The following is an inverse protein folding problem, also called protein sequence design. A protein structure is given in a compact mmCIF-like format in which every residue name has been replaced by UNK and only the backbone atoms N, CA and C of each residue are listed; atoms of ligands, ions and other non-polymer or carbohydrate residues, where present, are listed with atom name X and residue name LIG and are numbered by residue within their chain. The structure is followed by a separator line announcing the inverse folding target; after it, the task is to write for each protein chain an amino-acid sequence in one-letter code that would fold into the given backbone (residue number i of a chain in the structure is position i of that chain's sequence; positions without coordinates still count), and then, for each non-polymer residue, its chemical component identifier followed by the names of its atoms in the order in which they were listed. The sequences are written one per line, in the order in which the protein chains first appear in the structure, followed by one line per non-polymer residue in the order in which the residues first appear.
data_IF_385550679594
#
_entry.id   IF_385550679594
#
_cell.length_a   1.000
_cell.length_b   1.000
_cell.length_c   1.000
_cell.angle_alpha   90.00
_cell.angle_beta   90.00
_cell.angle_gamma   90.00
#
_symmetry.space_group_name_H-M   'P 1'
#
loop_
_entity.id
_entity.type
_entity.pdbx_description
1 polymer ?
#
# COMPACT_ATOMS: atom_id res chain seq x y z
N UNK A 1 29.71 -14.44 -26.82
CA UNK A 1 28.31 -12.90 -27.46
C UNK A 1 28.00 -12.60 -26.41
N UNK A 2 28.33 -11.32 -26.16
CA UNK A 2 27.05 -11.05 -24.60
C UNK A 2 26.14 -10.10 -25.34
N UNK A 3 24.86 -10.32 -25.07
CA UNK A 3 23.84 -9.22 -25.22
C UNK A 3 23.94 -8.59 -24.07
N UNK A 4 24.20 -7.12 -24.74
CA UNK A 4 24.16 -5.91 -23.92
C UNK A 4 22.65 -5.84 -23.73
N UNK A 5 22.34 -5.76 -22.71
CA UNK A 5 20.48 -5.21 -21.82
C UNK A 5 20.62 -3.67 -22.03
N UNK A 6 20.61 -2.71 -23.15
CA UNK A 6 20.87 -1.39 -23.36
C UNK A 6 19.75 -0.82 -21.96
N UNK A 7 20.51 -0.20 -20.77
CA UNK A 7 19.47 0.74 -19.73
C UNK A 7 18.80 1.31 -20.96
N UNK A 8 17.78 1.43 -21.28
CA UNK A 8 16.80 2.85 -21.47
C UNK A 8 17.08 3.47 -19.85
N UNK A 9 16.99 4.59 -20.16
CA UNK A 9 16.83 5.41 -18.56
C UNK A 9 15.58 6.16 -18.78
N UNK A 10 14.60 5.65 -17.45
CA UNK A 10 13.50 5.82 -17.26
C UNK A 10 13.29 7.44 -17.60
N UNK A 11 12.03 7.86 -18.21
CA UNK A 11 11.59 8.96 -18.69
C UNK A 11 11.32 9.14 -17.04
N UNK A 12 11.82 10.66 -16.84
CA UNK A 12 11.64 11.13 -15.57
C UNK A 12 10.65 11.54 -15.78
N UNK A 13 9.25 11.07 -14.87
CA UNK A 13 8.26 11.45 -14.60
C UNK A 13 7.94 13.05 -14.13
N UNK A 14 7.65 14.15 -14.70
CA UNK A 14 7.53 15.65 -14.11
C UNK A 14 6.44 15.56 -13.14
N UNK A 15 7.17 14.90 -12.07
CA UNK A 15 6.72 15.23 -10.33
C UNK A 15 6.05 16.82 -10.16
N UNK A 16 4.74 17.00 -10.19
CA UNK A 16 3.97 17.31 -9.84
C UNK A 16 3.66 17.56 -8.42
N UNK A 17 4.32 18.29 -7.67
CA UNK A 17 4.66 18.04 -6.44
C UNK A 17 3.10 18.94 -5.40
N UNK A 18 2.85 19.39 -6.37
CA UNK A 18 1.31 19.98 -5.48
C UNK A 18 0.08 19.15 -5.39
N UNK A 19 -0.40 17.88 -5.95
CA UNK A 19 -1.11 17.57 -6.56
C UNK A 19 -1.55 16.00 -5.84
N UNK A 20 -1.06 15.33 -4.95
CA UNK A 20 -1.07 14.04 -4.41
C UNK A 20 -0.82 13.12 -6.03
N UNK A 21 -0.60 13.13 -7.00
CA UNK A 21 -0.72 12.73 -8.11
C UNK A 21 0.64 12.15 -9.20
N UNK A 22 1.01 11.15 -9.51
CA UNK A 22 1.84 11.08 -10.20
C UNK A 22 1.35 10.58 -11.58
N UNK A 23 2.44 10.92 -12.88
CA UNK A 23 1.56 10.62 -14.40
C UNK A 23 2.78 9.93 -14.85
N UNK A 24 2.35 8.89 -15.37
CA UNK A 24 3.22 7.34 -15.93
C UNK A 24 2.75 7.42 -17.19
N UNK A 25 2.80 8.33 -18.55
CA UNK A 25 2.25 7.99 -19.46
C UNK A 25 0.65 8.42 -19.56
N UNK A 26 -0.47 7.82 -20.04
CA UNK A 26 -1.68 7.70 -19.96
C UNK A 26 -1.90 7.09 -18.12
N UNK A 27 -0.92 6.31 -17.44
CA UNK A 27 -1.17 5.84 -16.48
C UNK A 27 -1.32 7.06 -15.26
N UNK A 28 -1.48 6.95 -14.34
CA UNK A 28 -1.52 8.00 -13.11
C UNK A 28 -1.89 7.21 -11.42
N UNK A 29 -1.35 7.62 -10.42
CA UNK A 29 -1.03 7.21 -8.96
C UNK A 29 -1.83 8.62 -8.48
N UNK A 30 -2.67 8.45 -8.11
CA UNK A 30 -3.54 8.94 -6.97
C UNK A 30 -3.14 8.74 -5.35
N UNK A 31 -2.66 9.43 -4.79
CA UNK A 31 -2.96 9.53 -3.00
C UNK A 31 -4.18 9.90 -2.50
N UNK A 32 -4.48 9.11 -1.98
CA UNK A 32 -6.31 9.32 -0.85
C UNK A 32 -5.50 8.98 0.20
N UNK A 33 -6.46 9.53 1.43
CA UNK A 33 -6.08 9.51 2.86
C UNK A 33 -6.15 10.59 2.91
N UNK A 34 -5.43 10.44 4.54
CA UNK A 34 -4.47 11.74 4.99
C UNK A 34 -3.22 11.65 5.67
N UNK A 35 -2.56 12.86 6.43
CA UNK A 35 -1.12 13.03 6.75
C UNK A 35 -0.81 11.68 7.21
N UNK A 36 -1.84 11.20 7.91
CA UNK A 36 -1.42 9.57 8.65
C UNK A 36 -0.53 8.17 7.84
N UNK A 37 -1.74 8.13 7.20
CA UNK A 37 -1.81 6.91 6.12
C UNK A 37 -2.55 7.47 5.09
N UNK A 38 -1.79 6.39 3.71
CA UNK A 38 -2.42 6.82 2.20
C UNK A 38 -2.93 5.64 1.37
N UNK A 39 -3.96 5.46 0.71
CA UNK A 39 -4.36 4.23 -0.08
C UNK A 39 -3.65 5.52 -1.25
N UNK A 40 -3.46 4.36 -2.49
CA UNK A 40 -2.86 5.03 -3.96
C UNK A 40 -4.35 4.52 -4.60
N UNK A 41 -4.74 4.94 -5.65
CA UNK A 41 -5.63 4.79 -6.54
C UNK A 41 -5.04 5.02 -7.81
N UNK A 42 -4.92 3.54 -8.79
CA UNK A 42 -4.37 3.77 -9.53
C UNK A 42 -5.06 3.35 -10.65
N UNK A 43 -5.02 4.40 -11.74
CA UNK A 43 -6.02 4.41 -13.14
C UNK A 43 -5.11 4.27 -14.24
N UNK A 44 -5.45 3.65 -15.19
CA UNK A 44 -5.35 3.49 -16.55
C UNK A 44 -6.65 3.21 -17.98
N UNK A 45 -6.11 3.13 -18.87
CA UNK A 45 -7.37 2.88 -19.69
C UNK A 45 -7.99 2.04 -19.52
N UNK A 46 -7.42 0.35 -19.05
CA UNK A 46 -8.20 -1.13 -18.75
C UNK A 46 -9.08 -0.90 -17.35
N UNK A 47 -8.79 0.48 -16.78
CA UNK A 47 -9.58 0.42 -14.98
C UNK A 47 -8.79 1.24 -13.82
N UNK A 48 -9.38 0.96 -12.94
CA UNK A 48 -9.11 1.50 -11.78
C UNK A 48 -8.60 0.31 -10.55
N UNK A 49 -7.71 0.69 -10.46
CA UNK A 49 -7.12 -0.40 -9.06
C UNK A 49 -6.60 0.07 -7.66
N UNK A 50 -7.19 -0.04 -6.48
CA UNK A 50 -7.39 0.91 -5.34
C UNK A 50 -6.07 -0.43 -4.40
N UNK A 51 -5.30 0.52 -3.97
CA UNK A 51 -4.00 -0.18 -3.18
C UNK A 51 -4.27 0.14 -1.27
N UNK A 52 -5.18 -0.64 -0.54
CA UNK A 52 -5.05 -0.28 0.12
C UNK A 52 -6.46 0.38 0.38
N UNK A 53 -7.45 1.09 1.47
CA UNK A 53 -8.47 1.31 1.89
C UNK A 53 -8.72 2.58 2.72
N UNK A 54 -7.12 2.66 3.32
CA UNK A 54 -7.40 3.26 4.64
C UNK A 54 -8.23 3.29 5.88
N UNK A 55 -8.24 4.19 6.72
CA UNK A 55 -9.60 4.71 7.77
C UNK A 55 -10.60 5.02 6.81
N UNK A 56 -11.86 4.81 7.70
CA UNK A 56 -13.40 5.55 7.54
C UNK A 56 -13.67 7.40 6.53
N UNK A 57 -12.53 7.87 6.20
CA UNK A 57 -12.72 9.01 5.43
C UNK A 57 -12.33 8.78 4.04
N UNK A 58 -11.58 7.67 3.74
CA UNK A 58 -10.89 7.34 2.92
C UNK A 58 -11.88 6.42 1.49
N UNK A 59 -12.80 6.01 2.03
CA UNK A 59 -14.16 5.64 0.52
C UNK A 59 -15.16 6.85 0.35
N UNK A 60 -15.08 7.85 1.05
CA UNK A 60 -15.65 9.25 0.33
C UNK A 60 -14.79 10.20 -0.74
N UNK A 61 -12.74 9.69 -0.15
CA UNK A 61 -11.84 10.48 -1.68
C UNK A 61 -12.29 9.65 -2.62
N UNK A 62 -12.01 7.76 -2.27
CA UNK A 62 -12.30 7.08 -3.77
C UNK A 62 -13.56 7.37 -4.74
N UNK A 63 -14.52 7.48 -3.88
CA UNK A 63 -15.81 8.20 -4.53
C UNK A 63 -15.93 9.22 -5.13
N UNK A 64 -14.88 10.56 -4.75
CA UNK A 64 -15.03 11.59 -5.19
C UNK A 64 -13.47 11.50 -6.37
N UNK A 65 -12.59 10.66 -6.12
CA UNK A 65 -11.63 10.84 -7.49
C UNK A 65 -12.25 10.15 -8.57
N UNK A 66 -12.80 8.68 -8.24
CA UNK A 66 -13.58 8.39 -9.59
C UNK A 66 -14.62 9.35 -10.37
N UNK A 67 -15.40 10.08 -9.52
CA UNK A 67 -16.69 11.14 -10.09
C UNK A 67 -15.21 12.03 -11.06
N UNK A 68 -14.78 12.78 -10.11
CA UNK A 68 -13.72 13.52 -11.41
C UNK A 68 -12.81 13.03 -12.47
N UNK A 69 -12.79 12.07 -11.75
CA UNK A 69 -11.98 11.02 -13.65
C UNK A 69 -13.05 11.18 -15.08
N UNK A 70 -13.76 11.36 -14.55
CA UNK A 70 -15.23 11.04 -15.04
C UNK A 70 -15.55 8.91 -15.40
N UNK A 71 -14.82 8.75 -14.37
CA UNK A 71 -14.86 7.43 -14.03
C UNK A 71 -16.13 6.58 -13.41
N UNK A 72 -16.73 5.54 -14.17
CA UNK A 72 -17.66 4.90 -13.00
C UNK A 72 -17.50 4.29 -11.98
N UNK A 73 -18.23 3.47 -10.97
CA UNK A 73 -17.75 3.04 -9.81
C UNK A 73 -17.11 1.41 -10.23
N UNK A 74 -17.92 0.79 -11.21
CA UNK A 74 -17.65 -0.31 -11.78
C UNK A 74 -16.58 -0.44 -12.23
N UNK A 75 -15.88 0.13 -12.83
CA UNK A 75 -14.46 0.27 -13.80
C UNK A 75 -13.11 0.16 -12.21
N UNK A 76 -13.93 0.86 -11.36
CA UNK A 76 -12.56 0.05 -9.89
C UNK A 76 -12.98 -1.78 -9.58
N UNK A 77 -12.20 -2.36 -10.25
CA UNK A 77 -12.48 -3.60 -10.43
C UNK A 77 -11.68 -4.20 -9.26
N UNK A 78 -10.70 -4.13 -8.59
CA UNK A 78 -9.87 -4.64 -7.75
C UNK A 78 -9.13 -3.67 -6.51
N UNK A 79 -9.35 -3.90 -5.55
CA UNK A 79 -9.01 -4.05 -4.28
C UNK A 79 -7.66 -4.91 -3.75
N UNK A 80 -6.37 -4.02 -3.52
CA UNK A 80 -5.25 -5.21 -3.04
C UNK A 80 -4.94 -4.45 -2.01
N UNK A 81 -4.98 -5.25 -1.06
CA UNK A 81 -4.62 -5.00 0.29
C UNK A 81 -3.38 -5.52 1.11
N UNK A 82 -2.61 -4.27 1.51
CA UNK A 82 -1.40 -4.90 1.40
C UNK A 82 -0.67 -5.43 2.81
N UNK A 83 -1.68 -5.31 3.51
CA UNK A 83 -1.56 -6.16 4.87
C UNK A 83 -2.78 -5.63 5.73
N UNK A 84 -2.89 -6.29 6.77
CA UNK A 84 -4.45 -6.55 7.82
C UNK A 84 -4.60 -5.49 8.45
N UNK A 85 -4.08 -4.27 8.83
CA UNK A 85 -4.29 -3.36 9.72
C UNK A 85 -5.00 -2.30 9.41
N UNK A 86 -6.02 -1.90 10.43
CA UNK A 86 -7.29 -1.54 10.31
C UNK A 86 -6.81 -0.17 9.65
N UNK A 87 -6.14 0.67 9.72
CA UNK A 87 -5.60 1.88 9.31
C UNK A 87 -5.44 1.80 6.91
N UNK A 88 -5.31 0.19 6.79
CA UNK A 88 -5.08 -0.28 5.45
C UNK A 88 -6.48 -0.52 5.04
N UNK A 89 -7.21 -1.75 6.06
CA UNK A 89 -8.05 -2.34 5.73
C UNK A 89 -10.10 -1.96 6.19
N UNK A 90 -9.62 -0.40 6.64
CA UNK A 90 -10.89 0.04 7.17
C UNK A 90 -12.08 0.48 6.38
N UNK A 91 -11.62 1.04 5.07
CA UNK A 91 -12.74 1.26 4.29
C UNK A 91 -13.13 0.16 2.84
N UNK A 92 -12.67 -0.95 3.44
CA UNK A 92 -13.06 -2.04 2.48
C UNK A 92 -13.97 -2.53 1.83
N UNK A 93 -14.71 -3.09 2.86
CA UNK A 93 -16.15 -3.60 2.62
C UNK A 93 -16.85 -2.26 2.23
N UNK A 94 -16.79 -0.90 2.63
CA UNK A 94 -17.82 0.23 2.15
C UNK A 94 -17.23 0.35 0.71
N UNK A 95 -15.75 0.00 0.30
CA UNK A 95 -15.68 0.28 -1.38
C UNK A 95 -16.22 -0.60 -2.07
N UNK A 96 -15.98 -2.04 -1.30
CA UNK A 96 -16.42 -3.47 -2.12
C UNK A 96 -18.00 -3.52 -2.18
N UNK A 97 -18.91 -2.73 -1.50
CA UNK A 97 -20.60 -2.68 -1.55
C UNK A 97 -20.22 -1.86 -2.76
N UNK A 98 -20.02 -0.64 -2.85
CA UNK A 98 -20.14 0.33 -3.79
C UNK A 98 -19.53 0.38 -4.81
N UNK A 99 -18.41 -0.33 -5.43
CA UNK A 99 -18.04 -0.56 -6.45
C UNK A 99 -17.78 -1.93 -6.81
N UNK A 100 -18.78 -3.41 -6.37
CA UNK A 100 -18.35 -4.15 -6.27
C UNK A 100 -16.94 -4.92 -6.50
N UNK A 101 -15.80 -4.34 -6.48
CA UNK A 101 -14.23 -4.61 -6.56
C UNK A 101 -13.86 -5.73 -5.89
N UNK A 102 -13.29 -6.79 -6.39
CA UNK A 102 -12.60 -8.13 -5.94
C UNK A 102 -11.64 -7.94 -4.97
N UNK A 103 -11.66 -8.57 -3.22
CA UNK A 103 -10.92 -7.76 -2.81
C UNK A 103 -9.47 -9.08 -2.63
N UNK A 104 -8.36 -8.61 -2.66
CA UNK A 104 -7.38 -9.15 -1.98
C UNK A 104 -6.49 -9.12 -0.96
N UNK A 105 -6.08 -9.85 -0.53
CA UNK A 105 -5.10 -10.21 0.81
C UNK A 105 -3.97 -11.62 1.04
N UNK A 106 -2.92 -11.33 1.22
CA UNK A 106 -2.09 -12.27 1.74
C UNK A 106 -2.63 -12.84 2.32
N UNK A 107 -2.42 -14.43 2.40
CA UNK A 107 -3.41 -15.98 2.98
C UNK A 107 -3.10 -15.36 4.39
N UNK A 108 -2.01 -15.43 4.89
CA UNK A 108 -1.79 -15.00 6.45
C UNK A 108 -1.81 -14.22 6.96
N UNK A 109 -2.84 -13.20 6.70
CA UNK A 109 -3.49 -11.78 7.05
C UNK A 109 -4.90 -12.10 6.80
N UNK A 110 -5.19 -13.16 6.30
CA UNK A 110 -7.06 -13.17 5.54
C UNK A 110 -7.63 -13.42 7.08
N UNK A 111 -7.97 -14.01 8.45
CA UNK A 111 -8.21 -14.59 9.21
C UNK A 111 -8.55 -13.15 9.86
N UNK A 112 -7.50 -11.64 9.80
CA UNK A 112 -7.50 -11.40 10.71
C UNK A 112 -8.26 -9.94 9.93
N UNK A 113 -8.40 -9.96 8.83
CA UNK A 113 -9.40 -9.02 7.76
C UNK A 113 -10.66 -9.50 8.05
N UNK A 114 -10.58 -10.95 7.94
CA UNK A 114 -12.42 -11.58 7.73
C UNK A 114 -12.92 -11.43 9.24
N UNK A 115 -12.16 -11.63 10.03
CA UNK A 115 -12.67 -11.96 11.38
C UNK A 115 -12.77 -10.51 12.83
N UNK A 116 -11.80 -9.84 11.70
CA UNK A 116 -11.36 -8.83 12.38
C UNK A 116 -10.66 -8.85 13.72
N UNK A 117 -10.10 -10.28 14.03
CA UNK A 117 -9.16 -10.43 14.99
C UNK A 117 -7.98 -9.76 15.17
N UNK A 118 -7.70 -9.05 16.52
CA UNK A 118 -6.40 -8.81 16.95
C UNK A 118 -5.49 -9.71 17.09
N UNK A 119 -3.76 -9.52 16.36
CA UNK A 119 -2.93 -10.33 16.33
C UNK A 119 -2.44 -10.76 17.45
N UNK A 120 -2.95 -11.85 17.85
CA UNK A 120 -2.70 -12.40 19.48
C UNK A 120 -1.30 -12.70 19.47
N UNK A 121 -0.54 -11.90 20.36
CA UNK A 121 0.96 -12.05 20.83
C UNK A 121 1.46 -10.60 20.64
N UNK A 122 0.86 -9.78 19.73
CA UNK A 122 1.46 -8.09 19.66
C UNK A 122 1.83 -7.87 21.01
N UNK A 123 2.93 -7.55 20.93
CA UNK A 123 3.80 -6.77 22.21
C UNK A 123 2.72 -6.34 23.30
N UNK A 124 2.43 -6.81 24.36
CA UNK A 124 1.01 -6.34 25.68
C UNK A 124 1.30 -4.63 25.12
N UNK A 125 0.36 -4.01 24.19
CA UNK A 125 0.03 -2.60 24.29
C UNK A 125 -0.53 -2.52 23.16
N UNK A 126 -0.55 -3.21 22.31
CA UNK A 126 -0.95 -3.12 20.93
C UNK A 126 -2.40 -3.04 20.20
N UNK A 127 -3.29 -3.79 21.43
CA UNK A 127 -4.70 -4.39 21.64
C UNK A 127 -5.23 -2.90 21.72
N UNK A 128 -4.61 -2.18 22.90
CA UNK A 128 -5.40 -0.79 22.75
C UNK A 128 -5.43 0.47 21.97
N UNK A 129 -4.75 0.45 21.06
CA UNK A 129 -4.59 1.31 19.81
C UNK A 129 -5.67 0.84 18.54
N UNK A 130 -5.92 -0.45 18.40
CA UNK A 130 -6.78 -1.14 17.58
C UNK A 130 -8.06 -1.01 18.09
N UNK A 131 -8.12 -1.35 20.22
CA UNK A 131 -9.25 -1.30 20.85
C UNK A 131 -9.62 0.41 20.49
N UNK A 132 -8.78 1.22 20.80
CA UNK A 132 -9.36 3.27 20.81
C UNK A 132 -9.34 3.18 19.44
N UNK A 133 -8.68 2.85 17.91
CA UNK A 133 -9.49 3.05 17.19
C UNK A 133 -10.74 2.43 16.52
N UNK A 134 -11.11 1.05 17.07
CA UNK A 134 -12.33 0.74 17.62
C UNK A 134 -13.57 1.48 18.42
N UNK A 135 -12.93 1.73 19.36
CA UNK A 135 -14.36 2.99 20.17
C UNK A 135 -14.30 4.13 19.98
N UNK A 136 -13.25 4.83 18.77
CA UNK A 136 -13.25 5.94 18.42
C UNK A 136 -14.31 5.93 17.45
N UNK A 137 -13.96 5.13 16.37
CA UNK A 137 -14.90 4.39 15.38
C UNK A 137 -16.51 3.90 15.80
N UNK A 138 -16.50 3.69 17.24
CA UNK A 138 -18.42 3.39 17.39
C UNK A 138 -18.60 4.43 18.25
N UNK A 139 -18.06 5.09 18.82
CA UNK A 139 -18.15 6.70 19.30
C UNK A 139 -18.57 7.63 17.78
N UNK A 140 -18.15 7.14 16.99
CA UNK A 140 -18.67 7.87 15.41
C UNK A 140 -19.55 7.54 14.88
N UNK A 141 -20.08 6.50 15.37
CA UNK A 141 -21.10 5.37 14.88
C UNK A 141 -20.48 4.63 13.88
N UNK A 142 -19.34 4.36 13.62
CA UNK A 142 -18.47 3.49 12.51
C UNK A 142 -18.08 1.97 13.14
N UNK A 143 -19.03 1.14 12.90
CA UNK A 143 -18.09 -0.43 13.03
C UNK A 143 -17.36 -0.84 11.59
N UNK A 144 -16.28 -1.23 11.90
CA UNK A 144 -15.67 -2.34 11.56
C UNK A 144 -16.57 -3.37 10.67
N UNK A 145 -16.76 -3.59 9.70
CA UNK A 145 -17.35 -4.57 8.69
C UNK A 145 -16.54 -4.59 7.98
N UNK A 146 -16.34 -6.32 8.08
CA UNK A 146 -14.96 -7.10 7.11
C UNK A 146 -15.03 -6.97 5.79
N UNK A 147 -14.33 -6.81 4.86
CA UNK A 147 -14.94 -6.85 3.32
C UNK A 147 -14.80 -9.10 3.03
N UNK A 148 -15.79 -9.17 2.03
CA UNK A 148 -15.34 -10.37 1.51
C UNK A 148 -14.23 -11.06 0.40
N UNK A 149 -13.85 -11.62 0.92
CA UNK A 149 -11.92 -11.51 0.77
C UNK A 149 -12.27 -12.32 -0.67
N UNK A 150 -12.02 -11.94 -1.87
CA UNK A 150 -12.00 -12.82 -3.64
C UNK A 150 -11.15 -13.28 -3.68
N UNK A 151 -9.74 -12.90 -3.44
CA UNK A 151 -8.61 -13.73 -3.76
C UNK A 151 -7.61 -13.67 -2.91
N UNK A 152 -6.43 -14.33 -2.80
CA UNK A 152 -4.84 -14.22 -2.25
C UNK A 152 -3.80 -13.94 -3.09
N UNK A 153 -2.92 -13.11 -2.42
CA UNK A 153 -1.79 -12.76 -2.96
C UNK A 153 -0.82 -14.01 -2.30
N UNK A 154 -0.13 -14.36 -3.13
CA UNK A 154 1.19 -14.82 -3.26
C UNK A 154 2.55 -14.16 -3.63
N UNK A 155 3.53 -14.59 -2.85
CA UNK A 155 5.05 -14.10 -3.30
C UNK A 155 5.23 -14.26 -4.86
N UNK A 156 5.67 -13.36 -5.73
CA UNK A 156 5.79 -13.53 -6.87
C UNK A 156 4.65 -14.00 -7.85
N UNK A 157 3.30 -13.58 -7.60
CA UNK A 157 2.19 -13.35 -8.36
C UNK A 157 2.10 -12.21 -8.71
N UNK A 158 1.55 -12.20 -10.37
CA UNK A 158 1.42 -11.27 -11.08
C UNK A 158 0.14 -10.58 -11.23
N UNK A 159 -0.23 -9.69 -10.50
CA UNK A 159 -1.67 -8.94 -10.98
C UNK A 159 -2.03 -8.63 -12.10
N UNK A 160 -2.79 -8.82 -13.00
CA UNK A 160 -3.07 -8.37 -14.20
C UNK A 160 -4.13 -6.92 -13.96
N UNK A 161 -3.28 -5.78 -13.43
CA UNK A 161 -4.05 -4.76 -12.88
C UNK A 161 -2.59 -3.95 -13.30
N UNK A 162 -2.80 -3.02 -13.98
CA UNK A 162 -2.37 -1.28 -14.57
C UNK A 162 -1.42 -1.34 -14.70
N UNK A 163 -1.25 -2.27 -15.53
CA UNK A 163 -0.27 -2.79 -16.43
C UNK A 163 1.13 -3.57 -15.57
N UNK A 164 0.58 -4.97 -15.13
CA UNK A 164 1.11 -5.64 -13.68
C UNK A 164 1.49 -5.21 -12.75
N UNK A 165 1.07 -5.46 -11.54
CA UNK A 165 1.54 -5.72 -10.38
C UNK A 165 2.78 -6.73 -9.74
N UNK A 166 3.46 -6.76 -9.49
CA UNK A 166 4.41 -7.97 -8.74
C UNK A 166 4.19 -8.31 -7.38
N UNK A 167 3.45 -9.27 -7.21
CA UNK A 167 3.69 -9.22 -5.28
C UNK A 167 5.09 -9.67 -4.88
N UNK A 168 5.32 -8.71 -3.89
CA UNK A 168 6.46 -9.22 -2.76
C UNK A 168 6.03 -9.50 -1.13
N UNK A 169 5.76 -10.82 -0.81
CA UNK A 169 5.48 -11.22 0.24
C UNK A 169 7.07 -10.74 1.21
N UNK A 170 6.84 -9.73 1.80
CA UNK A 170 7.82 -9.18 3.01
C UNK A 170 7.23 -8.95 4.51
N UNK A 171 6.86 -10.63 4.46
CA UNK A 171 6.56 -10.53 6.49
C UNK A 171 7.21 -10.23 7.72
N UNK A 172 6.42 -9.54 8.80
CA UNK A 172 7.17 -9.59 10.00
C UNK A 172 6.07 -8.25 10.17
N UNK A 173 6.24 -6.85 9.59
CA UNK A 173 4.99 -6.42 10.28
C UNK A 173 3.69 -6.86 10.48
N UNK A 174 3.24 -7.48 9.45
CA UNK A 174 2.53 -8.67 9.56
C UNK A 174 2.86 -9.64 9.50
N UNK A 175 2.52 -11.10 9.53
CA UNK A 175 2.04 -12.14 8.99
C UNK A 175 2.24 -12.08 7.29
N UNK A 176 1.09 -11.64 6.78
CA UNK A 176 0.56 -11.42 5.33
C UNK A 176 1.48 -10.04 4.58
N UNK A 177 2.30 -9.45 5.19
CA UNK A 177 2.57 -7.79 4.64
C UNK A 177 3.54 -8.20 3.38
N UNK A 178 2.87 -7.21 2.56
CA UNK A 178 3.05 -7.17 0.59
C UNK A 178 3.56 -5.91 0.82
N UNK A 179 4.76 -6.08 -0.08
CA UNK A 179 5.12 -5.01 -1.49
C UNK A 179 3.90 -5.02 -2.84
N UNK A 180 4.06 -4.13 -3.63
CA UNK A 180 3.74 -4.30 -5.26
C UNK A 180 4.57 -3.49 -5.69
N UNK A 181 4.86 -4.57 -6.79
CA UNK A 181 6.26 -3.58 -7.45
C UNK A 181 5.68 -3.99 -8.88
N UNK A 182 6.02 -2.11 -9.47
CA UNK A 182 4.92 -1.96 -10.61
C UNK A 182 5.88 -2.75 -11.87
N UNK A 183 5.62 -3.14 -13.02
CA UNK A 183 6.00 -3.75 -14.00
C UNK A 183 5.55 -2.96 -15.42
N UNK A 184 4.72 -2.17 -15.08
CA UNK A 184 4.27 -1.70 -16.10
C UNK A 184 5.52 -0.15 -17.02
N UNK A 185 5.75 -0.43 -18.19
CA UNK A 185 7.20 0.10 -18.76
C UNK A 185 6.95 1.82 -18.04
N UNK A 186 6.53 2.00 -17.81
CA UNK A 186 6.74 3.67 -17.77
C UNK A 186 6.59 4.16 -16.26
N UNK A 187 6.41 2.98 -15.77
CA UNK A 187 6.37 2.81 -13.88
C UNK A 187 7.20 1.89 -13.42
N UNK A 188 8.39 1.43 -14.40
CA UNK A 188 9.38 0.52 -14.36
C UNK A 188 10.59 0.86 -12.72
N UNK A 189 10.35 -0.07 -11.88
CA UNK A 189 10.81 0.70 -10.63
C UNK A 189 10.18 1.19 -9.21
N UNK A 190 8.90 1.38 -9.85
CA UNK A 190 8.33 2.17 -8.82
C UNK A 190 7.62 0.54 -7.67
N UNK A 191 7.66 0.87 -6.28
CA UNK A 191 7.46 -0.09 -5.38
C UNK A 191 6.63 0.73 -4.87
N UNK A 192 5.32 0.05 -4.29
CA UNK A 192 4.47 0.31 -3.01
C UNK A 192 4.74 -0.42 -1.47
N UNK A 193 5.09 0.40 -1.51
CA UNK A 193 6.49 -0.48 0.08
C UNK A 193 5.27 -1.28 1.29
N UNK A 194 4.10 -0.42 1.19
CA UNK A 194 3.28 -0.29 2.71
C UNK A 194 4.21 0.00 3.60
N UNK A 195 3.67 -0.73 4.92
CA UNK A 195 4.64 -0.33 6.23
C UNK A 195 5.90 -0.86 6.03
N UNK A 196 6.13 -1.09 5.39
CA UNK A 196 8.08 -1.89 5.58
C UNK A 196 8.39 -0.57 6.67
N UNK A 197 8.70 0.74 5.89
CA UNK A 197 8.73 2.33 6.50
C UNK A 197 8.30 3.17 6.25
N UNK A 198 8.08 4.00 7.52
CA UNK A 198 7.70 5.53 7.35
C UNK A 198 8.29 6.90 6.38
N UNK A 199 7.93 7.37 5.86
CA UNK A 199 9.01 8.29 5.47
C UNK A 199 8.31 9.64 5.84
N UNK A 200 8.36 10.70 6.90
CA UNK A 200 7.77 12.17 7.42
C UNK A 200 8.91 13.18 7.40
N UNK A 201 8.18 14.27 7.15
CA UNK A 201 8.99 15.76 7.08
C UNK A 201 10.92 15.40 6.78
N UNK A 202 11.55 15.37 7.99
CA UNK A 202 13.10 15.25 7.31
C UNK A 202 13.57 13.89 7.75
N UNK A 203 12.91 12.75 8.40
CA UNK A 203 13.21 11.32 8.58
C UNK A 203 12.55 10.43 8.42
N UNK A 204 13.14 9.20 8.27
CA UNK A 204 12.37 7.97 7.87
C UNK A 204 12.57 6.84 8.95
N UNK A 205 11.92 6.32 8.98
CA UNK A 205 11.54 5.18 10.51
C UNK A 205 11.03 4.10 9.85
N UNK A 206 11.77 2.97 10.17
CA UNK A 206 11.07 1.74 10.90
C UNK A 206 9.38 1.67 11.56
N UNK A 207 8.72 0.66 10.90
CA UNK A 207 7.22 0.70 11.57
C UNK A 207 7.21 0.69 13.60
N UNK A 208 6.60 1.13 14.12
CA UNK A 208 6.67 1.09 15.35
C UNK A 208 6.79 -0.43 16.19
N UNK A 209 7.23 -0.53 17.04
CA UNK A 209 7.70 -1.78 17.01
C UNK A 209 6.38 -2.27 17.71
N UNK A 210 5.08 -1.60 18.25
CA UNK A 210 4.37 -2.11 19.11
C UNK A 210 3.28 -2.66 18.15
N UNK A 211 3.66 -2.02 16.88
CA UNK A 211 2.70 -2.17 15.58
C UNK A 211 3.15 -3.53 14.92
N UNK A 212 4.77 -3.91 15.06
CA UNK A 212 4.85 -5.10 14.31
C UNK A 212 5.07 -6.46 14.98
N UNK A 213 4.05 -7.31 14.39
CA UNK A 213 4.92 -8.75 14.87
C UNK A 213 5.84 -9.05 15.07
N UNK A 214 6.72 -9.49 14.66
CA UNK A 214 7.95 -9.52 14.43
C UNK A 214 9.23 -9.31 13.82
N UNK A 215 9.61 -8.47 14.62
CA UNK A 215 10.76 -7.05 14.30
C UNK A 215 12.11 -7.66 13.48
N UNK A 216 12.48 -8.62 14.01
CA UNK A 216 13.58 -9.45 13.02
C UNK A 216 13.13 -9.81 11.55
N UNK A 217 11.94 -10.53 11.59
CA UNK A 217 11.77 -10.46 10.16
C UNK A 217 11.09 -8.89 9.50
N UNK A 218 10.71 -8.04 10.12
CA UNK A 218 10.29 -6.93 9.27
C UNK A 218 11.83 -6.23 9.00
N UNK A 219 12.95 -6.85 9.65
CA UNK A 219 14.16 -6.48 9.33
C UNK A 219 14.52 -6.34 8.07
N UNK A 220 14.80 -7.85 8.07
CA UNK A 220 15.19 -9.01 6.74
C UNK A 220 14.36 -8.81 5.46
N UNK A 221 12.83 -8.52 5.80
CA UNK A 221 11.62 -7.97 4.73
C UNK A 221 12.12 -6.57 4.06
N UNK A 222 12.42 -5.56 5.36
CA UNK A 222 13.47 -4.55 5.02
C UNK A 222 14.74 -4.45 4.10
N UNK A 223 15.60 -5.62 4.52
CA UNK A 223 16.81 -5.14 3.49
C UNK A 223 16.25 -6.09 2.12
N UNK A 224 15.46 -6.99 1.90
CA UNK A 224 14.81 -7.81 0.80
C UNK A 224 14.72 -6.77 -0.28
N UNK A 225 13.64 -5.91 0.22
CA UNK A 225 12.86 -4.56 0.06
C UNK A 225 14.32 -3.84 -0.92
N UNK A 226 14.92 -3.58 0.01
CA UNK A 226 16.06 -2.62 -0.37
C UNK A 226 17.46 -2.98 -1.34
N UNK A 227 17.08 -4.30 -1.32
CA UNK A 227 17.93 -5.23 -2.31
C UNK A 227 17.58 -5.41 -3.51
N UNK A 228 16.08 -4.98 -4.04
CA UNK A 228 15.45 -4.70 -5.23
C UNK A 228 15.83 -3.27 -5.85
N UNK A 229 16.52 -2.39 -5.59
CA UNK A 229 17.41 -1.27 -5.38
C UNK A 229 16.36 -0.68 -6.22
N UNK A 230 15.28 -0.04 -5.53
CA UNK A 230 13.67 0.52 -6.50
C UNK A 230 14.55 2.10 -6.52
N UNK A 231 13.93 2.96 -7.63
CA UNK A 231 14.27 4.03 -8.11
C UNK A 231 13.51 4.61 -7.69
N UNK A 232 12.21 4.25 -7.50
CA UNK A 232 11.08 4.92 -6.88
C UNK A 232 10.27 4.22 -5.61
N UNK A 233 9.60 4.82 -4.53
CA UNK A 233 8.94 4.15 -3.64
C UNK A 233 7.92 4.69 -3.05
N UNK A 234 6.72 4.45 -2.69
CA UNK A 234 5.58 4.87 -1.83
C UNK A 234 4.91 3.97 -0.92
N UNK A 235 5.67 4.24 0.10
CA UNK A 235 5.21 3.92 1.23
C UNK A 235 3.70 4.27 2.24
N UNK A 236 3.11 3.56 2.73
CA UNK A 236 1.64 3.55 2.94
C UNK A 236 1.53 4.95 3.94
N UNK A 237 3.07 5.45 5.01
CA UNK A 237 2.82 6.53 5.78
C UNK A 237 4.19 7.64 5.56
N UNK A 238 3.49 8.21 4.82
CA UNK A 238 4.29 9.48 4.49
C UNK A 238 3.61 11.47 4.42
N UNK A 239 4.60 11.94 4.03
CA UNK A 239 3.67 13.52 3.77
C UNK A 239 4.42 13.96 2.42
N UNK A 240 5.09 13.61 1.82
CA UNK A 240 5.58 14.06 0.57
C UNK A 240 5.23 13.04 -0.75
N UNK A 241 4.75 13.17 -1.77
CA UNK A 241 4.57 12.48 -2.87
C UNK A 241 5.54 12.55 -3.59
N UNK A 242 7.22 12.33 -3.19
CA UNK A 242 8.06 11.99 -3.87
C UNK A 242 8.92 10.30 -3.52
N UNK A 243 8.37 9.83 -4.42
CA UNK A 243 8.72 8.66 -4.58
C UNK A 243 10.56 8.16 -5.07
N UNK A 244 10.82 9.27 -5.12
CA UNK A 244 12.72 8.70 -5.88
C UNK A 244 13.08 9.31 -4.67
N UNK A 245 12.48 10.68 -3.44
CA UNK A 245 12.98 10.74 -2.14
C UNK A 245 13.02 9.58 -0.82
N UNK A 246 11.72 8.82 -1.51
CA UNK A 246 11.68 7.53 -0.24
C UNK A 246 12.40 6.52 -0.93
N UNK A 247 12.87 6.34 -1.99
CA UNK A 247 13.79 5.39 -2.38
C UNK A 247 15.32 5.60 -1.88
N UNK A 248 15.82 6.73 -1.70
CA UNK A 248 17.01 7.64 -1.11
C UNK A 248 16.70 7.04 0.33
N UNK A 249 15.33 7.07 1.30
CA UNK A 249 15.72 7.28 2.51
C UNK A 249 15.16 5.90 2.56
N UNK A 250 15.19 5.09 2.33
CA UNK A 250 15.53 3.86 1.99
C UNK A 250 16.26 3.00 2.50
N UNK A 251 17.42 3.68 1.09
CA UNK A 251 18.27 2.95 0.85
C UNK A 251 19.69 3.39 2.11
N UNK A 252 19.26 4.79 2.18
CA UNK A 252 19.77 5.43 4.14
C UNK A 252 19.36 4.76 5.18
N UNK A 253 18.24 4.13 5.16
CA UNK A 253 17.88 3.58 6.75
C UNK A 253 18.34 1.74 6.75
N UNK A 254 18.50 1.40 5.50
CA UNK A 254 19.48 0.15 5.56
C UNK A 254 20.94 -0.07 5.51
N UNK A 255 21.37 1.30 5.01
CA UNK A 255 22.76 1.30 4.87
C UNK A 255 23.25 2.22 6.21
N UNK A 256 23.02 2.49 7.08
CA UNK A 256 23.18 3.46 7.99
C UNK A 256 23.37 2.21 9.10
N UNK A 257 23.13 1.42 9.67
CA UNK A 257 23.45 0.36 10.21
C UNK A 257 24.37 -0.45 10.18
N UNK A 258 25.75 0.53 9.77
CA UNK A 258 27.40 -0.46 9.69
C UNK A 258 27.71 0.22 11.76
#
# INVERSE_FOLDING_TARGET
MRVGIGRTRPVVARWGMASGELKFGSARVLRLGGGLVSAHLLVDDAGLTLIDTGLWGVPGQVRRAVARLGRRREELREVVMTHGHLDHTGGAAEIQAWSGARVWVHAADRDHVEQAVEYRGLARGCGWLETAGRVVGRAQGRTYCPPVIGAELRDGDLLPVWGGLRVRHLPGHTPGHCALVAERREACGLVFSADSFASYGWSVHRPPWFLTRDRVEAERSLRALAELRPEAVLPSHYDRMDPALHARRLAKLVGGGA
#
